data_IF_304992798006
#
_entry.id   IF_304992798006
#
_cell.length_a   1.000
_cell.length_b   1.000
_cell.length_c   1.000
_cell.angle_alpha   90.00
_cell.angle_beta   90.00
_cell.angle_gamma   90.00
#
_symmetry.space_group_name_H-M   'P 1'
#
loop_
_entity.id
_entity.type
_entity.pdbx_description
1 polymer ?
#
# COMPACT_ATOMS: atom_id res chain seq x y z
N UNK A 1 -27.40 45.79 -21.89
CA UNK A 1 -25.74 45.50 -20.99
C UNK A 1 -24.97 46.51 -21.30
N UNK A 2 -24.50 47.11 -20.33
CA UNK A 2 -23.30 48.21 -19.84
C UNK A 2 -21.63 46.74 -20.07
N UNK A 3 -20.86 47.51 -20.84
CA UNK A 3 -19.95 46.24 -20.74
C UNK A 3 -19.17 45.86 -19.57
N UNK A 4 -19.43 46.53 -18.09
CA UNK A 4 -19.22 46.24 -17.19
C UNK A 4 -20.39 44.78 -16.84
N UNK A 5 -21.10 44.71 -17.07
CA UNK A 5 -22.78 43.63 -16.67
C UNK A 5 -21.85 42.30 -17.46
N UNK A 6 -21.07 42.90 -18.49
CA UNK A 6 -20.85 41.38 -19.43
C UNK A 6 -19.42 41.18 -18.55
N UNK A 7 -18.36 42.13 -18.39
CA UNK A 7 -17.42 41.29 -17.83
C UNK A 7 -17.15 40.39 -16.32
N UNK A 8 -18.24 41.42 -15.71
CA UNK A 8 -19.34 40.25 -14.38
C UNK A 8 -19.52 39.22 -14.85
N UNK A 9 -20.11 38.80 -15.29
CA UNK A 9 -20.75 38.10 -16.04
C UNK A 9 -19.92 37.07 -16.74
N UNK A 10 -18.71 37.18 -17.27
CA UNK A 10 -17.80 36.43 -17.86
C UNK A 10 -16.78 35.86 -16.74
N UNK A 11 -16.60 36.64 -15.54
CA UNK A 11 -15.62 36.55 -14.84
C UNK A 11 -16.99 35.77 -13.61
N UNK A 12 -17.74 35.34 -13.34
CA UNK A 12 -18.84 34.50 -12.74
C UNK A 12 -18.88 33.38 -13.36
N UNK A 13 -18.66 33.31 -14.96
CA UNK A 13 -18.75 32.21 -15.52
C UNK A 13 -17.44 30.79 -15.69
N UNK A 14 -16.39 31.73 -15.46
CA UNK A 14 -14.75 31.54 -15.21
C UNK A 14 -14.43 31.17 -14.10
N UNK A 15 -15.17 31.72 -13.06
CA UNK A 15 -14.75 30.79 -11.66
C UNK A 15 -15.64 29.78 -11.25
N UNK A 16 -16.67 29.40 -11.82
CA UNK A 16 -17.72 28.38 -11.91
C UNK A 16 -17.13 27.27 -12.71
N UNK A 17 -16.12 27.09 -14.09
CA UNK A 17 -15.88 25.88 -14.37
C UNK A 17 -14.51 25.57 -13.45
N UNK A 18 -13.78 26.97 -13.01
CA UNK A 18 -12.74 26.25 -11.71
C UNK A 18 -13.11 25.58 -10.55
N UNK A 19 -14.34 25.72 -9.79
CA UNK A 19 -15.24 25.20 -8.98
C UNK A 19 -15.25 23.75 -9.10
N UNK A 20 -15.36 23.28 -10.50
CA UNK A 20 -16.45 22.08 -11.22
C UNK A 20 -14.81 21.25 -11.08
N UNK A 21 -13.99 21.91 -11.29
CA UNK A 21 -12.40 21.06 -11.84
C UNK A 21 -11.62 20.39 -10.66
N UNK A 22 -12.29 20.83 -9.57
CA UNK A 22 -11.93 19.72 -8.38
C UNK A 22 -12.39 18.10 -9.00
N UNK A 23 -11.17 17.56 -9.78
CA UNK A 23 -11.42 16.50 -10.30
C UNK A 23 -11.49 15.46 -8.76
N UNK A 24 -12.83 15.07 -9.03
CA UNK A 24 -12.84 14.11 -6.92
C UNK A 24 -12.07 12.91 -8.02
N UNK A 25 -11.19 12.68 -7.07
CA UNK A 25 -10.35 11.41 -6.86
C UNK A 25 -11.41 10.56 -6.34
N UNK A 26 -11.66 9.73 -8.01
CA UNK A 26 -12.66 8.47 -7.67
C UNK A 26 -12.04 7.60 -6.73
N UNK A 27 -12.78 7.13 -5.91
CA UNK A 27 -12.08 5.62 -5.15
C UNK A 27 -13.28 4.35 -5.11
N UNK A 28 -13.16 2.99 -5.77
CA UNK A 28 -14.30 2.04 -5.69
C UNK A 28 -14.75 1.58 -4.30
N UNK A 29 -16.29 1.92 -3.97
CA UNK A 29 -17.00 1.21 -3.07
C UNK A 29 -16.16 0.16 -2.46
N UNK A 30 -16.74 -0.18 -1.39
CA UNK A 30 -16.38 -1.08 -0.77
C UNK A 30 -16.59 -2.47 -1.61
N UNK A 31 -15.91 -3.24 -1.90
CA UNK A 31 -16.01 -4.48 -2.04
C UNK A 31 -16.61 -4.71 -3.82
N UNK A 32 -15.81 -3.39 -4.64
CA UNK A 32 -16.33 -3.47 -6.14
C UNK A 32 -15.21 -3.55 -7.04
N UNK A 33 -15.71 -3.94 -8.36
CA UNK A 33 -14.67 -3.78 -8.99
C UNK A 33 -14.24 -2.41 -9.45
N UNK A 34 -12.67 -1.82 -9.33
CA UNK A 34 -12.02 -0.87 -9.82
C UNK A 34 -12.27 -0.51 -11.40
N UNK A 35 -12.88 0.74 -11.13
CA UNK A 35 -13.19 0.89 -12.95
C UNK A 35 -11.58 1.25 -13.44
N UNK A 36 -11.85 0.78 -15.56
CA UNK A 36 -10.86 0.59 -16.15
C UNK A 36 -10.94 1.51 -17.01
N UNK A 37 -9.28 2.20 -17.04
CA UNK A 37 -9.69 3.56 -17.27
C UNK A 37 -7.83 3.39 -18.73
N UNK A 38 -8.19 4.49 -20.49
CA UNK A 38 -7.31 4.07 -21.14
C UNK A 38 -6.18 5.15 -20.53
N UNK A 39 -4.61 4.11 -20.44
CA UNK A 39 -3.51 4.99 -20.12
C UNK A 39 -3.94 6.29 -20.77
N UNK A 40 -3.93 6.72 -22.12
CA UNK A 40 -3.54 8.37 -22.47
C UNK A 40 -4.40 8.96 -21.92
N UNK A 41 -5.76 8.36 -21.35
CA UNK A 41 -7.17 9.44 -20.78
C UNK A 41 -6.41 9.73 -19.21
N UNK A 42 -5.96 8.88 -18.29
CA UNK A 42 -5.01 9.32 -17.29
C UNK A 42 -3.75 10.15 -17.58
N UNK A 43 -3.49 10.72 -18.72
CA UNK A 43 -2.21 11.09 -18.85
C UNK A 43 -0.86 10.28 -19.14
N UNK A 44 -0.88 9.21 -19.20
CA UNK A 44 0.29 8.15 -19.87
C UNK A 44 0.44 7.83 -20.66
N UNK A 45 1.64 7.95 -21.33
CA UNK A 45 1.92 7.51 -22.49
C UNK A 45 1.70 5.77 -22.85
N UNK A 46 0.90 5.66 -23.51
CA UNK A 46 0.45 4.12 -23.60
C UNK A 46 1.68 2.97 -24.14
N UNK A 47 2.18 4.01 -24.90
CA UNK A 47 3.96 3.31 -25.35
C UNK A 47 5.09 2.60 -24.24
N UNK A 48 5.34 3.52 -22.85
CA UNK A 48 6.24 3.56 -22.36
C UNK A 48 5.54 3.32 -21.05
N UNK A 49 4.40 2.85 -20.63
CA UNK A 49 3.85 1.85 -19.94
C UNK A 49 3.74 0.71 -20.25
N UNK A 50 3.12 0.11 -21.55
CA UNK A 50 3.73 -1.20 -22.02
C UNK A 50 5.04 -1.58 -21.80
N UNK A 51 6.11 -1.09 -22.16
CA UNK A 51 7.37 -0.98 -21.81
C UNK A 51 7.71 -1.23 -20.15
N UNK A 52 7.52 -0.53 -19.29
CA UNK A 52 7.25 -1.28 -18.27
C UNK A 52 6.57 -2.63 -17.50
N UNK A 53 5.59 -2.63 -18.09
CA UNK A 53 5.10 -3.79 -18.19
C UNK A 53 5.90 -4.99 -18.23
N UNK A 54 6.14 -5.18 -19.58
CA UNK A 54 7.34 -5.71 -20.47
C UNK A 54 8.75 -6.21 -19.44
N UNK A 55 9.19 -5.42 -19.06
CA UNK A 55 10.18 -5.18 -17.90
C UNK A 55 9.78 -6.01 -16.68
N UNK A 56 8.94 -5.44 -15.90
CA UNK A 56 8.46 -6.36 -15.02
C UNK A 56 8.16 -7.63 -15.36
N UNK A 57 7.52 -7.89 -16.60
CA UNK A 57 7.06 -9.81 -16.83
C UNK A 57 8.85 -10.26 -17.46
N UNK A 58 9.35 -9.42 -17.83
CA UNK A 58 10.68 -10.52 -17.93
C UNK A 58 11.89 -10.31 -17.09
N UNK A 59 11.29 -9.44 -15.96
CA UNK A 59 12.31 -9.10 -14.37
C UNK A 59 11.55 -10.48 -13.49
N UNK A 60 11.07 -11.44 -13.56
CA UNK A 60 10.05 -12.69 -12.56
C UNK A 60 11.55 -12.40 -11.84
N UNK A 61 11.23 -12.52 -10.68
CA UNK A 61 11.97 -13.52 -9.53
C UNK A 61 12.33 -15.14 -9.80
N UNK A 62 13.11 -15.21 -10.43
CA UNK A 62 14.41 -16.25 -10.53
C UNK A 62 14.39 -17.36 -9.54
N UNK A 63 14.57 -17.14 -8.53
CA UNK A 63 14.30 -18.59 -7.12
C UNK A 63 12.69 -19.22 -7.61
N UNK A 64 12.87 -20.35 -6.90
CA UNK A 64 11.72 -21.53 -6.39
C UNK A 64 10.19 -20.88 -6.30
N UNK A 65 9.66 -21.25 -7.48
CA UNK A 65 8.03 -21.22 -7.24
C UNK A 65 7.55 -22.11 -5.84
N UNK A 66 8.11 -22.51 -5.17
CA UNK A 66 7.67 -23.38 -4.36
C UNK A 66 8.17 -22.72 -3.01
N UNK A 67 7.60 -21.80 -2.04
CA UNK A 67 8.09 -20.66 -1.28
C UNK A 67 8.80 -21.20 -0.53
N UNK A 68 8.49 -22.81 -0.33
CA UNK A 68 9.40 -23.32 1.06
C UNK A 68 11.11 -23.89 0.88
N UNK A 69 10.89 -23.54 -0.70
CA UNK A 69 12.97 -24.20 -0.71
C UNK A 69 13.21 -22.43 -1.13
N UNK A 70 12.33 -21.84 -1.54
CA UNK A 70 12.69 -20.19 -1.29
C UNK A 70 12.96 -19.92 -0.29
N UNK A 71 12.23 -20.22 0.92
CA UNK A 71 12.75 -19.59 2.49
C UNK A 71 13.27 -19.99 2.91
N UNK A 72 13.62 -21.04 2.60
CA UNK A 72 14.40 -22.19 3.20
C UNK A 72 16.14 -21.89 2.86
N UNK A 73 16.00 -21.26 1.30
CA UNK A 73 17.30 -21.15 1.02
C UNK A 73 17.70 -19.32 0.90
N UNK A 74 16.58 -18.85 1.48
CA UNK A 74 17.03 -17.33 1.56
C UNK A 74 17.62 -17.37 3.19
N UNK A 75 17.48 -18.13 4.06
CA UNK A 75 17.69 -18.37 5.23
C UNK A 75 18.89 -19.14 5.42
N UNK A 76 19.15 -19.67 4.78
CA UNK A 76 20.80 -20.89 4.66
C UNK A 76 21.40 -20.89 5.70
N UNK A 77 21.84 -19.95 6.16
CA UNK A 77 22.96 -19.29 6.77
C UNK A 77 22.35 -18.91 7.97
N UNK A 78 21.09 -18.38 8.70
CA UNK A 78 20.90 -18.71 10.09
C UNK A 78 20.41 -19.37 10.55
N UNK A 79 21.28 -19.54 11.95
CA UNK A 79 20.99 -21.05 12.19
C UNK A 79 19.87 -20.78 13.57
N UNK A 80 19.01 -21.83 13.39
CA UNK A 80 17.48 -22.37 13.84
C UNK A 80 16.68 -22.19 13.05
N UNK A 81 17.26 -21.46 11.79
CA UNK A 81 15.71 -21.37 11.08
C UNK A 81 14.87 -22.35 10.63
N UNK A 82 13.51 -22.01 10.77
CA UNK A 82 12.53 -22.70 10.31
C UNK A 82 11.25 -22.25 9.62
N UNK A 83 10.82 -22.76 8.86
CA UNK A 83 8.95 -22.52 8.37
C UNK A 83 8.04 -22.43 9.48
N UNK A 84 7.83 -21.16 10.16
CA UNK A 84 6.19 -21.11 11.07
C UNK A 84 5.26 -20.67 10.11
N UNK A 85 4.50 -22.09 10.00
CA UNK A 85 3.30 -21.51 9.49
C UNK A 85 3.15 -22.13 8.11
N UNK A 86 2.06 -22.17 7.29
CA UNK A 86 1.71 -22.74 6.00
C UNK A 86 2.43 -21.85 4.64
N UNK A 87 3.15 -22.61 3.89
CA UNK A 87 3.64 -21.90 2.61
C UNK A 87 2.83 -22.14 1.19
N UNK A 88 2.77 -21.28 0.06
CA UNK A 88 1.98 -21.99 -1.21
C UNK A 88 3.32 -21.90 -2.09
N UNK A 89 3.07 -22.37 -2.95
CA UNK A 89 3.91 -21.82 -4.28
C UNK A 89 3.17 -20.55 -4.98
N UNK A 90 4.09 -19.52 -5.12
CA UNK A 90 3.47 -18.14 -6.17
C UNK A 90 3.33 -18.52 -7.39
N UNK A 91 2.35 -17.13 -7.41
CA UNK A 91 2.02 -16.82 -8.74
C UNK A 91 3.05 -16.79 -9.66
N UNK A 92 2.98 -16.27 -10.69
CA UNK A 92 4.16 -15.42 -12.23
C UNK A 92 3.53 -14.20 -11.51
N UNK A 93 4.41 -13.28 -12.41
CA UNK A 93 4.88 -11.67 -12.17
C UNK A 93 3.47 -11.81 -12.10
N UNK A 94 2.72 -10.18 -11.50
CA UNK A 94 1.36 -9.40 -11.53
C UNK A 94 1.29 -8.17 -11.13
N UNK A 95 0.75 -7.23 -11.34
CA UNK A 95 0.47 -5.68 -10.79
C UNK A 95 -0.04 -4.95 -11.55
N UNK A 96 -0.94 -4.09 -10.49
CA UNK A 96 -1.57 -2.82 -10.84
C UNK A 96 -1.90 -1.52 -10.88
N UNK A 97 -1.57 -0.47 -12.02
CA UNK A 97 -0.88 0.77 -11.90
C UNK A 97 -2.26 1.11 -11.60
N UNK A 98 -2.62 2.17 -10.83
CA UNK A 98 -3.77 2.85 -10.03
C UNK A 98 -3.41 4.47 -10.31
N UNK A 99 -3.94 5.82 -10.95
CA UNK A 99 -4.09 6.38 -11.41
C UNK A 99 -5.89 7.13 -10.61
N UNK A 100 -5.74 7.88 -9.87
CA UNK A 100 -6.68 8.82 -9.26
C UNK A 100 -7.63 7.85 -9.20
N UNK A 101 -8.01 6.77 -8.54
CA UNK A 101 -8.88 5.92 -8.43
C UNK A 101 -9.25 4.98 -9.75
N UNK A 102 -8.58 5.22 -10.30
CA UNK A 102 -8.76 4.18 -11.82
C UNK A 102 -7.49 3.31 -11.97
N UNK A 103 -7.55 1.99 -13.03
CA UNK A 103 -7.08 0.67 -13.00
C UNK A 103 -6.59 1.13 -14.96
N UNK A 104 -5.23 1.75 -15.18
CA UNK A 104 -4.71 1.84 -15.85
C UNK A 104 -3.99 0.81 -16.75
N UNK A 105 -3.46 0.10 -15.81
CA UNK A 105 -3.01 -1.18 -16.57
C UNK A 105 -2.69 -2.41 -15.09
N UNK A 106 -3.27 -3.64 -15.74
CA UNK A 106 -2.74 -4.52 -14.95
C UNK A 106 -2.25 -5.71 -15.94
N UNK A 107 -1.51 -6.87 -15.35
CA UNK A 107 -1.06 -7.93 -16.22
C UNK A 107 -1.06 -8.86 -14.94
N UNK A 108 -0.58 -10.06 -15.53
CA UNK A 108 -0.87 -11.22 -14.43
C UNK A 108 -2.53 -11.74 -13.44
N UNK A 109 -1.87 -12.68 -13.15
CA UNK A 109 -3.12 -13.07 -12.18
C UNK A 109 -3.32 -11.98 -10.64
N UNK A 110 -3.35 -10.75 -11.08
CA UNK A 110 -3.90 -9.81 -9.70
C UNK A 110 -4.80 -10.45 -8.68
N UNK A 111 -5.61 -11.42 -8.87
CA UNK A 111 -6.95 -11.63 -7.91
C UNK A 111 -6.34 -13.13 -6.78
N UNK A 112 -5.25 -13.41 -7.09
CA UNK A 112 -4.40 -14.88 -7.09
C UNK A 112 -4.35 -14.29 -5.76
N UNK A 113 -4.16 -15.25 -4.49
CA UNK A 113 -3.87 -14.87 -2.79
C UNK A 113 -2.71 -15.84 -2.89
N UNK A 114 -1.44 -14.53 -2.84
CA UNK A 114 -0.25 -15.17 -2.66
C UNK A 114 0.35 -14.60 -1.42
N UNK A 115 1.55 -15.10 -0.55
CA UNK A 115 2.48 -14.79 0.35
C UNK A 115 3.20 -13.22 0.35
N UNK A 116 2.77 -11.90 0.72
CA UNK A 116 3.42 -10.98 0.50
C UNK A 116 4.37 -10.37 1.31
N UNK A 117 4.95 -11.05 2.59
CA UNK A 117 5.71 -11.33 3.39
C UNK A 117 5.90 -9.91 3.64
N UNK A 118 7.03 -8.89 3.79
CA UNK A 118 7.06 -7.91 4.51
C UNK A 118 5.89 -6.59 3.89
N UNK A 119 4.67 -6.63 3.30
CA UNK A 119 3.86 -5.86 3.29
C UNK A 119 2.55 -5.68 4.40
N UNK A 120 2.82 -7.71 5.23
CA UNK A 120 2.49 -7.77 6.12
C UNK A 120 2.23 -6.11 7.64
N UNK A 121 3.94 -6.17 7.10
CA UNK A 121 3.82 -4.84 8.18
C UNK A 121 3.11 -3.45 8.49
N UNK A 122 2.77 -3.18 6.77
CA UNK A 122 2.21 -1.92 6.15
C UNK A 122 0.76 -2.28 6.38
N UNK A 123 0.43 -3.44 7.00
CA UNK A 123 -1.05 -3.81 7.57
C UNK A 123 -1.05 -3.59 8.96
N UNK A 124 0.15 -3.70 9.41
CA UNK A 124 0.28 -3.75 11.08
C UNK A 124 0.21 -2.24 11.06
N UNK A 125 1.18 -1.54 10.52
CA UNK A 125 0.85 -0.12 10.70
C UNK A 125 -0.67 0.27 10.71
N UNK A 126 -1.19 0.44 9.72
CA UNK A 126 -2.61 0.76 10.00
C UNK A 126 -3.12 0.32 10.96
N UNK A 127 -3.78 -0.65 11.15
CA UNK A 127 -4.00 -1.34 12.47
C UNK A 127 -3.89 -0.65 14.35
N UNK A 128 -2.56 -0.23 13.57
CA UNK A 128 -1.86 0.43 14.78
C UNK A 128 -2.83 1.77 14.83
N UNK A 129 -2.69 2.38 13.65
CA UNK A 129 -3.46 3.71 13.74
C UNK A 129 -4.42 3.73 13.96
N UNK A 130 -5.39 3.00 13.90
CA UNK A 130 -6.92 2.91 14.33
C UNK A 130 -6.58 2.18 15.83
N UNK A 131 -5.65 1.66 16.37
CA UNK A 131 -5.80 1.41 17.77
C UNK A 131 -5.53 3.01 18.51
N UNK A 132 -4.67 3.51 17.61
CA UNK A 132 -4.29 5.22 18.36
C UNK A 132 -5.46 5.99 18.14
N UNK A 133 -6.31 5.77 17.45
CA UNK A 133 -7.13 7.32 16.76
C UNK A 133 -8.37 6.76 17.93
N UNK A 134 -8.46 4.86 18.30
CA UNK A 134 -9.51 4.59 19.23
C UNK A 134 -9.13 4.91 21.04
N UNK A 135 -8.15 5.28 21.29
CA UNK A 135 -7.16 5.34 22.32
C UNK A 135 -7.03 3.93 23.13
N UNK A 136 -6.67 3.14 22.25
CA UNK A 136 -6.01 1.85 22.78
C UNK A 136 -4.67 1.99 22.73
N UNK A 137 -4.02 2.48 21.87
CA UNK A 137 -2.78 2.93 22.11
C UNK A 137 -2.99 4.74 22.55
N UNK A 138 -2.94 5.00 23.94
CA UNK A 138 -2.98 6.46 23.97
C UNK A 138 -2.09 7.93 23.57
N UNK A 139 -1.36 7.40 23.77
CA UNK A 139 0.27 8.01 22.88
C UNK A 139 1.30 6.87 22.07
N UNK A 140 1.96 7.46 20.98
CA UNK A 140 2.77 6.76 21.06
C UNK A 140 4.09 6.30 21.96
N UNK A 141 4.95 7.46 22.52
CA UNK A 141 5.54 7.43 23.31
C UNK A 141 5.37 6.63 24.27
N UNK A 142 4.15 6.31 24.78
CA UNK A 142 4.00 4.81 26.17
C UNK A 142 4.90 3.80 25.64
N UNK A 143 5.42 3.53 26.96
CA UNK A 143 6.29 1.77 27.20
C UNK A 143 4.87 0.92 26.56
N UNK A 144 5.29 0.27 25.95
CA UNK A 144 4.90 -0.83 25.60
C UNK A 144 4.63 -2.13 26.51
N UNK A 145 5.13 -1.75 28.00
CA UNK A 145 5.33 -3.09 29.12
C UNK A 145 4.02 -2.86 29.56
N UNK A 146 3.12 -1.48 29.50
CA UNK A 146 1.57 -1.02 29.53
C UNK A 146 0.48 -1.83 28.76
N UNK A 147 0.92 -2.59 28.19
CA UNK A 147 -0.20 -2.92 27.38
C UNK A 147 0.08 -4.06 27.01
N UNK A 148 1.24 -4.77 27.01
CA UNK A 148 1.79 -6.36 26.81
C UNK A 148 1.95 -6.90 27.88
N UNK A 149 0.98 -7.99 29.01
CA UNK A 149 1.22 -7.99 29.83
C UNK A 149 1.72 -9.85 29.58
N UNK A 150 2.62 -10.07 29.03
CA UNK A 150 3.13 -11.60 28.57
C UNK A 150 4.60 -11.59 29.09
N UNK A 151 4.80 -10.59 29.68
CA UNK A 151 6.14 -10.65 30.31
C UNK A 151 7.27 -10.48 29.15
N UNK A 152 7.05 -10.16 27.54
CA UNK A 152 7.91 -9.86 26.53
C UNK A 152 8.56 -8.59 26.73
N UNK A 153 8.33 -7.51 27.58
CA UNK A 153 9.00 -6.41 27.33
C UNK A 153 9.90 -6.17 28.90
N UNK A 154 9.48 -7.78 29.84
CA UNK A 154 10.12 -6.61 31.43
C UNK A 154 11.86 -6.90 30.99
N UNK A 155 12.15 -6.42 31.68
CA UNK A 155 13.92 -6.12 32.70
C UNK A 155 14.25 -4.72 31.87
N UNK A 156 15.53 -4.39 32.69
CA UNK A 156 15.64 -2.97 32.05
C UNK A 156 15.99 -2.61 30.68
N UNK A 157 16.06 -3.03 29.86
CA UNK A 157 16.08 -2.74 28.50
C UNK A 157 14.76 -2.56 27.78
N UNK A 158 14.19 -3.73 27.84
CA UNK A 158 13.15 -3.81 26.82
C UNK A 158 11.85 -2.99 27.85
N UNK A 159 11.92 -3.20 29.23
CA UNK A 159 10.60 -1.54 29.73
C UNK A 159 11.03 -0.33 29.00
N UNK A 160 11.93 0.00 28.88
CA UNK A 160 12.03 1.21 27.85
C UNK A 160 11.95 1.74 26.50
N UNK A 161 11.11 0.52 25.53
CA UNK A 161 10.92 0.29 24.47
C UNK A 161 9.14 0.92 24.36
N UNK A 162 8.81 1.74 23.77
CA UNK A 162 7.70 2.88 23.29
C UNK A 162 7.29 2.03 22.49
N UNK A 163 5.76 2.49 21.80
CA UNK A 163 4.92 1.97 20.59
C UNK A 163 5.83 2.90 19.46
N UNK A 164 6.44 3.87 19.24
CA UNK A 164 6.70 5.20 18.59
C UNK A 164 8.50 4.08 17.98
N UNK A 165 8.67 3.57 19.34
CA UNK A 165 10.21 2.48 18.72
C UNK A 165 10.21 1.32 17.76
N UNK A 166 8.96 0.68 18.42
CA UNK A 166 8.49 -0.81 17.43
C UNK A 166 8.18 -0.01 16.17
N UNK A 167 6.88 1.03 16.07
CA UNK A 167 6.55 1.43 14.82
C UNK A 167 7.75 2.41 13.69
N UNK A 168 8.67 2.78 14.58
CA UNK A 168 9.83 3.13 13.59
C UNK A 168 10.97 2.27 13.65
N UNK A 169 10.95 1.30 13.94
CA UNK A 169 12.23 0.36 14.08
C UNK A 169 13.65 0.51 14.69
N UNK A 170 13.03 1.24 15.71
CA UNK A 170 14.23 1.71 16.49
C UNK A 170 14.11 1.63 18.15
N UNK A 171 13.69 0.30 18.00
CA UNK A 171 13.57 0.04 19.65
C UNK A 171 14.90 -0.81 19.77
#
# INVERSE_FOLDING_TARGET
>A
MTKTSLYFFFFILITWNHALSQNSVYFPERNTTWETQDPSDSGFNAIKLNEAIEFAEANEYSGSRDLRIAILKGFEREPFHEILGPTKKRGGPAGIILKNGYMVAKWGETKRVDMTFSVTKSFLSAVAGLAYDHKLIAVDTDNVINYIWDGTFDGDHNSKITWQHLLQQNS
#
